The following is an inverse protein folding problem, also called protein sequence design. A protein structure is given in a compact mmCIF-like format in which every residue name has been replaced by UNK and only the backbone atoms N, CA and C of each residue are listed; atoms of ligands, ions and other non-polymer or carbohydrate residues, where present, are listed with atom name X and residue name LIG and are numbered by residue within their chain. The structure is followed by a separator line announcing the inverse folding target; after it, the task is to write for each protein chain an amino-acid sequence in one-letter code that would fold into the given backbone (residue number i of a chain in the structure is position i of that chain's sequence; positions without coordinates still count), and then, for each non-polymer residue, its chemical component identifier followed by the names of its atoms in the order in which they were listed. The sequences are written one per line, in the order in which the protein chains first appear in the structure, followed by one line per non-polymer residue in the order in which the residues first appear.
data_IF_302995555893
#
_entry.id   IF_302995555893
#
_cell.length_a   1.000
_cell.length_b   1.000
_cell.length_c   1.000
_cell.angle_alpha   90.00
_cell.angle_beta   90.00
_cell.angle_gamma   90.00
#
_symmetry.space_group_name_H-M   'P 1'
#
loop_
_entity.id
_entity.type
_entity.pdbx_description
1 polymer ?
#
# COMPACT_ATOMS: atom_id res chain seq x y z
N UNK A 1 -12.43 26.78 -0.35
CA UNK A 1 -11.37 25.72 0.45
C UNK A 1 -12.95 24.57 1.11
N UNK A 2 -13.67 24.45 1.45
CA UNK A 2 -14.45 23.53 1.41
C UNK A 2 -14.69 22.19 0.65
N UNK A 3 -15.01 22.65 -0.80
CA UNK A 3 -14.70 21.86 -2.03
C UNK A 3 -13.35 20.92 -2.04
N UNK A 4 -12.43 21.53 -1.63
CA UNK A 4 -10.85 20.83 -1.80
C UNK A 4 -10.62 19.92 -0.87
N UNK A 5 -11.08 20.39 0.55
CA UNK A 5 -10.83 19.84 1.53
C UNK A 5 -11.70 18.16 1.66
N UNK A 6 -12.93 18.50 1.29
CA UNK A 6 -13.75 17.13 0.90
C UNK A 6 -13.22 16.78 -0.12
N UNK A 7 -12.70 16.76 -0.73
CA UNK A 7 -12.22 15.89 -1.76
C UNK A 7 -10.54 15.46 -1.68
N UNK A 8 -9.76 16.21 -0.44
CA UNK A 8 -8.46 15.68 -0.25
C UNK A 8 -9.03 14.56 0.67
N UNK A 9 -10.41 14.54 1.38
CA UNK A 9 -10.56 13.30 2.20
C UNK A 9 -10.81 12.34 1.18
N UNK A 10 -11.47 12.01 0.45
CA UNK A 10 -12.14 11.27 -0.62
C UNK A 10 -10.81 10.53 -0.64
N UNK A 11 -10.09 11.18 -1.60
CA UNK A 11 -8.61 10.90 -2.11
C UNK A 11 -7.63 10.01 -1.30
N UNK A 12 -7.70 10.58 0.16
CA UNK A 12 -7.04 9.35 1.10
C UNK A 12 -7.70 8.47 1.51
N UNK A 13 -8.94 8.45 1.65
CA UNK A 13 -9.78 6.79 1.62
C UNK A 13 -9.55 5.67 0.58
N UNK A 14 -9.84 6.42 -0.69
CA UNK A 14 -9.16 5.69 -1.72
C UNK A 14 -7.90 5.40 -1.70
N UNK A 15 -6.87 5.82 -1.50
CA UNK A 15 -5.28 5.62 -0.86
C UNK A 15 -5.12 4.77 -0.16
N UNK A 16 -5.94 4.76 1.27
CA UNK A 16 -6.06 4.04 1.88
C UNK A 16 -6.33 2.42 1.92
N UNK A 17 -7.68 2.54 1.02
CA UNK A 17 -8.64 1.13 0.48
C UNK A 17 -6.65 0.67 -1.04
N UNK A 18 -6.68 0.97 -0.86
CA UNK A 18 -5.17 0.64 -2.20
C UNK A 18 -4.38 0.03 -1.45
N UNK A 19 -3.82 1.04 -0.12
CA UNK A 19 -2.75 0.63 0.32
C UNK A 19 -3.10 -0.94 1.35
N UNK A 20 -4.41 -1.06 1.87
CA UNK A 20 -4.59 -2.27 2.85
C UNK A 20 -4.99 -3.36 1.26
N UNK A 21 -5.10 -3.17 0.26
CA UNK A 21 -5.73 -4.06 -0.84
C UNK A 21 -3.87 -4.99 -1.25
N UNK A 22 -3.13 -3.69 -1.09
CA UNK A 22 -1.86 -4.21 -1.66
C UNK A 22 -1.48 -4.97 -0.36
N UNK A 23 -1.34 -4.42 0.56
CA UNK A 23 -0.95 -5.35 2.09
C UNK A 23 -1.71 -6.35 2.06
N UNK A 24 -2.67 -7.02 1.81
CA UNK A 24 -3.07 -8.15 1.40
C UNK A 24 -2.65 -9.03 0.59
N UNK A 25 -2.51 -8.08 -0.68
CA UNK A 25 -1.54 -9.49 -1.90
C UNK A 25 -0.25 -9.63 -1.16
N UNK A 26 0.44 -8.76 -0.76
CA UNK A 26 1.67 -9.02 -0.65
C UNK A 26 1.54 -10.25 0.56
N UNK A 27 1.12 -10.48 1.89
CA UNK A 27 0.61 -11.28 2.58
C UNK A 27 0.13 -12.83 1.66
N UNK A 28 -0.66 -12.71 0.86
CA UNK A 28 -0.74 -14.23 -0.20
C UNK A 28 0.22 -14.27 -0.55
N UNK A 29 1.15 -13.55 -1.25
CA UNK A 29 2.57 -14.08 -2.21
C UNK A 29 3.32 -14.56 -1.13
N UNK A 30 3.18 -14.19 0.34
CA UNK A 30 4.10 -14.46 0.94
C UNK A 30 3.83 -16.40 2.06
N UNK A 31 2.24 -16.31 1.31
CA UNK A 31 1.82 -17.85 2.16
C UNK A 31 2.24 -18.25 0.59
N UNK A 32 1.97 -17.92 -0.22
CA UNK A 32 2.43 -19.15 -1.40
C UNK A 32 3.93 -19.12 -1.65
N UNK A 33 4.61 -18.02 -1.20
CA UNK A 33 6.23 -18.51 -0.67
C UNK A 33 7.05 -19.51 0.04
N UNK A 34 5.82 -19.77 0.91
CA UNK A 34 5.68 -20.92 2.41
C UNK A 34 5.20 -22.26 1.36
N UNK A 35 4.07 -22.50 0.72
CA UNK A 35 3.60 -23.64 0.07
C UNK A 35 4.40 -24.06 -1.07
N UNK A 36 5.18 -23.41 -1.74
CA UNK A 36 6.02 -24.09 -2.69
C UNK A 36 6.97 -24.70 -2.54
N UNK A 37 7.06 -26.00 -3.16
CA UNK A 37 8.25 -27.24 -3.14
C UNK A 37 9.36 -26.60 -4.04
N UNK A 38 9.12 -25.59 -5.43
CA UNK A 38 10.10 -25.82 -6.32
C UNK A 38 10.88 -24.05 -6.20
N UNK A 39 11.81 -23.93 -5.68
CA UNK A 39 12.63 -22.91 -5.71
C UNK A 39 12.44 -21.82 -6.27
N UNK A 40 12.53 -21.69 -8.00
CA UNK A 40 12.26 -20.88 -9.07
C UNK A 40 11.07 -20.03 -8.93
N UNK A 41 9.73 -20.78 -8.00
CA UNK A 41 8.71 -20.69 -8.09
C UNK A 41 8.44 -19.21 -6.75
N UNK A 42 9.49 -20.11 -5.97
CA UNK A 42 9.36 -19.55 -4.59
C UNK A 42 9.73 -17.99 -4.48
N UNK A 43 11.11 -18.05 -5.06
CA UNK A 43 11.81 -16.48 -5.80
C UNK A 43 10.18 -15.82 -5.73
N UNK A 44 10.05 -16.25 -7.13
CA UNK A 44 9.27 -15.04 -7.73
C UNK A 44 7.87 -14.53 -6.78
N UNK A 45 7.52 -15.27 -6.11
CA UNK A 45 6.32 -14.64 -4.80
C UNK A 45 7.11 -14.20 -4.01
N UNK A 46 8.28 -14.48 -3.36
CA UNK A 46 8.70 -13.79 -2.52
C UNK A 46 9.11 -12.12 -2.81
N UNK A 47 9.79 -11.91 -4.66
CA UNK A 47 10.08 -11.04 -5.05
C UNK A 47 8.77 -10.09 -4.94
N UNK A 48 7.69 -10.73 -5.71
CA UNK A 48 6.35 -10.02 -5.94
C UNK A 48 5.98 -9.58 -4.57
N UNK A 49 5.84 -10.53 -3.52
CA UNK A 49 5.53 -10.06 -2.11
C UNK A 49 6.34 -9.07 -1.56
N UNK A 50 7.75 -9.12 -1.39
CA UNK A 50 8.38 -7.84 -1.05
C UNK A 50 8.41 -6.49 -1.91
N UNK A 51 8.24 -6.96 -3.29
CA UNK A 51 7.32 -5.29 -3.88
C UNK A 51 6.38 -4.63 -3.44
N UNK A 52 5.44 -5.48 -3.25
CA UNK A 52 3.83 -4.98 -2.64
C UNK A 52 3.67 -4.28 -1.41
N UNK A 53 4.57 -5.24 -0.59
CA UNK A 53 5.23 -4.55 0.77
C UNK A 53 5.81 -2.87 0.91
N UNK A 54 6.70 -2.98 -0.39
CA UNK A 54 8.08 -1.66 -0.67
C UNK A 54 6.80 -0.50 -0.78
N UNK A 55 5.65 -0.96 -1.87
CA UNK A 55 4.92 -0.31 -2.55
C UNK A 55 4.22 0.47 -1.29
N UNK A 56 3.31 -0.23 -0.63
CA UNK A 56 2.07 -0.55 0.48
C UNK A 56 2.90 0.38 1.50
N UNK A 57 3.92 0.58 1.48
CA UNK A 57 4.70 1.07 2.92
C UNK A 57 4.87 3.01 2.10
N UNK A 58 5.48 2.71 1.02
CA UNK A 58 5.42 3.97 0.42
C UNK A 58 4.17 5.09 0.25
N UNK A 59 3.23 4.51 -0.40
CA UNK A 59 2.38 4.94 -0.48
C UNK A 59 1.61 5.34 0.89
N UNK A 60 1.71 4.34 1.96
CA UNK A 60 1.43 4.95 3.36
C UNK A 60 2.06 6.37 3.54
N UNK A 61 3.44 6.20 3.91
CA UNK A 61 4.46 7.55 3.85
C UNK A 61 4.32 8.65 3.26
N UNK A 62 3.22 8.40 1.78
CA UNK A 62 3.20 10.40 1.50
C UNK A 62 2.22 10.26 1.57
N UNK A 63 0.72 9.38 1.91
CA UNK A 63 -0.40 9.19 2.51
C UNK A 63 -0.41 10.47 3.57
N UNK A 64 0.64 9.89 4.50
CA UNK A 64 0.78 10.43 6.20
C UNK A 64 1.35 11.75 5.84
N UNK A 65 2.33 12.41 4.92
CA UNK A 65 3.16 13.39 4.23
C UNK A 65 2.00 14.25 3.93
N UNK A 66 1.06 14.04 2.99
CA UNK A 66 0.37 14.84 2.22
C UNK A 66 -0.82 15.12 3.57
N UNK A 67 -1.53 14.69 4.40
CA UNK A 67 -2.39 14.39 5.59
C UNK A 67 -1.71 15.67 6.59
N UNK A 68 -0.36 15.40 6.68
CA UNK A 68 0.27 16.52 7.74
C UNK A 68 0.48 17.87 7.19
N UNK A 69 0.91 18.12 5.54
CA UNK A 69 0.66 19.51 4.76
C UNK A 69 -0.56 19.81 4.79
N UNK A 70 -1.92 19.26 4.74
CA UNK A 70 -3.13 19.59 4.51
C UNK A 70 -3.97 20.14 6.09
N UNK A 71 -3.22 19.28 6.80
CA UNK A 71 -4.25 20.01 8.33
C UNK A 71 -3.63 21.44 8.33
N UNK A 72 -1.72 21.24 8.51
CA UNK A 72 -1.28 22.86 8.54
C UNK A 72 -1.83 23.84 7.52
N UNK A 73 -2.38 23.57 6.79
CA UNK A 73 -3.23 24.44 5.02
C UNK A 73 -4.46 25.04 5.71
N UNK A 74 -5.28 24.18 7.06
CA UNK A 74 -6.74 24.27 7.08
C UNK A 74 -6.86 25.20 8.11
#
# INVERSE_FOLDING_TARGET
MKIVSILMKIVMHITQGVIGGVSVFSVIGLVYFTLMSTLENRYQYAIVSGICLALSAFFYYITEKIKEKCILLQ
#
